data_IF_601248249416
#
_entry.id   IF_601248249416
#
_cell.length_a   1.000
_cell.length_b   1.000
_cell.length_c   1.000
_cell.angle_alpha   90.00
_cell.angle_beta   90.00
_cell.angle_gamma   90.00
#
_symmetry.space_group_name_H-M   'P 1'
#
loop_
_entity.id
_entity.type
_entity.pdbx_description
1 polymer ?
#
# COMPACT_ATOMS: atom_id res chain seq x y z
N UNK A 1 -78.31 -25.57 -48.26
CA UNK A 1 -78.27 -25.67 -47.12
C UNK A 1 -76.57 -26.38 -46.82
N UNK A 2 -75.93 -25.63 -46.43
CA UNK A 2 -75.45 -24.49 -45.32
C UNK A 2 -74.51 -23.51 -46.54
N UNK A 3 -74.27 -22.55 -46.35
CA UNK A 3 -73.25 -21.79 -45.98
C UNK A 3 -73.03 -21.10 -45.09
N UNK A 4 -71.23 -21.29 -45.14
CA UNK A 4 -70.56 -20.81 -43.94
C UNK A 4 -69.54 -19.32 -44.36
N UNK A 5 -69.98 -18.84 -44.31
CA UNK A 5 -69.24 -17.45 -44.41
C UNK A 5 -68.49 -17.24 -43.07
N UNK A 6 -66.88 -17.57 -43.71
CA UNK A 6 -66.09 -17.04 -42.25
C UNK A 6 -66.08 -15.25 -42.99
N UNK A 7 -65.59 -14.71 -41.56
CA UNK A 7 -65.55 -13.39 -41.47
C UNK A 7 -64.26 -12.96 -41.28
N UNK A 8 -64.25 -11.61 -42.55
CA UNK A 8 -63.32 -10.85 -42.94
C UNK A 8 -62.34 -10.25 -41.36
N UNK A 9 -61.29 -10.69 -41.39
CA UNK A 9 -60.14 -9.81 -40.41
C UNK A 9 -60.04 -8.48 -40.87
N UNK A 10 -60.28 -7.41 -39.79
CA UNK A 10 -59.98 -6.01 -40.67
C UNK A 10 -58.90 -5.97 -40.04
N UNK A 11 -57.39 -4.96 -40.31
CA UNK A 11 -55.84 -4.79 -39.64
C UNK A 11 -56.44 -3.74 -39.03
N UNK A 12 -56.41 -4.16 -37.62
CA UNK A 12 -56.42 -3.37 -36.21
C UNK A 12 -55.42 -2.28 -36.54
N UNK A 13 -55.77 -0.99 -36.66
CA UNK A 13 -54.71 0.06 -37.06
C UNK A 13 -54.39 0.67 -35.60
N UNK A 14 -53.44 -0.33 -34.63
CA UNK A 14 -52.64 0.04 -33.57
C UNK A 14 -52.38 1.50 -33.64
N UNK A 15 -52.41 2.53 -33.11
CA UNK A 15 -52.61 3.87 -32.98
C UNK A 15 -51.11 3.69 -32.59
N UNK A 16 -50.10 4.44 -33.36
CA UNK A 16 -49.13 4.85 -33.57
C UNK A 16 -48.89 5.51 -31.58
N UNK A 17 -48.84 4.93 -30.80
CA UNK A 17 -48.23 5.53 -29.14
C UNK A 17 -46.93 6.05 -29.45
N UNK A 18 -46.83 7.56 -29.63
CA UNK A 18 -45.84 8.22 -30.16
C UNK A 18 -44.98 8.04 -28.70
N UNK A 19 -44.19 7.10 -28.33
CA UNK A 19 -43.60 7.32 -27.02
C UNK A 19 -42.55 9.12 -26.81
N UNK A 20 -43.05 9.59 -26.22
CA UNK A 20 -42.94 10.91 -25.49
C UNK A 20 -41.06 10.37 -24.91
N UNK A 21 -40.17 11.14 -26.12
CA UNK A 21 -39.08 11.43 -25.83
C UNK A 21 -39.00 12.06 -23.85
N UNK A 22 -39.14 10.60 -23.03
CA UNK A 22 -38.21 11.39 -21.55
C UNK A 22 -36.56 11.50 -21.76
N UNK A 23 -36.44 12.77 -21.80
CA UNK A 23 -35.32 12.77 -21.90
C UNK A 23 -34.10 11.99 -20.26
N UNK A 24 -33.35 11.02 -21.20
CA UNK A 24 -32.59 10.39 -20.23
C UNK A 24 -31.77 10.99 -19.54
N UNK A 25 -32.30 11.70 -18.47
CA UNK A 25 -30.97 12.58 -17.44
C UNK A 25 -30.23 11.93 -16.59
N UNK A 26 -29.16 11.78 -17.39
CA UNK A 26 -28.01 11.60 -16.60
C UNK A 26 -27.67 10.14 -16.30
N UNK A 27 -27.15 9.68 -17.89
CA UNK A 27 -26.65 8.44 -17.18
C UNK A 27 -25.05 8.45 -16.45
N UNK A 28 -25.24 8.85 -15.02
CA UNK A 28 -24.19 8.85 -14.34
C UNK A 28 -23.23 7.74 -14.81
N UNK A 29 -22.39 8.23 -15.58
CA UNK A 29 -20.86 8.07 -16.24
C UNK A 29 -20.60 6.86 -15.15
N UNK A 30 -20.64 5.71 -14.94
CA UNK A 30 -19.71 5.05 -14.10
C UNK A 30 -18.67 5.23 -14.47
N UNK A 31 -17.91 6.10 -14.09
CA UNK A 31 -16.52 6.06 -14.43
C UNK A 31 -15.12 5.04 -14.19
N UNK A 32 -15.38 4.29 -15.26
CA UNK A 32 -14.35 3.02 -14.91
C UNK A 32 -13.22 3.46 -14.38
N UNK A 33 -12.93 3.46 -13.28
CA UNK A 33 -11.61 3.63 -13.05
C UNK A 33 -10.67 2.91 -13.87
N UNK A 34 -9.59 3.72 -13.79
CA UNK A 34 -8.19 3.42 -14.85
C UNK A 34 -7.64 2.23 -13.67
N UNK A 35 -7.42 0.96 -14.03
CA UNK A 35 -6.94 0.00 -12.84
C UNK A 35 -5.57 0.52 -12.31
N UNK A 36 -4.53 1.62 -13.18
CA UNK A 36 -3.42 2.03 -12.41
C UNK A 36 -3.58 3.14 -11.69
N UNK A 37 -4.64 3.97 -11.33
CA UNK A 37 -5.24 4.59 -10.40
C UNK A 37 -5.40 4.01 -9.21
N UNK A 38 -6.28 2.77 -9.17
CA UNK A 38 -6.38 1.62 -7.91
C UNK A 38 -5.09 1.47 -7.43
N UNK A 39 -3.75 1.31 -8.66
CA UNK A 39 -3.26 0.35 -8.00
C UNK A 39 -1.77 1.64 -6.88
N UNK A 40 -2.22 3.22 -7.89
CA UNK A 40 -1.20 3.93 -7.37
C UNK A 40 -2.21 4.67 -6.03
N UNK A 41 -3.20 4.40 -5.57
CA UNK A 41 -4.52 4.66 -4.50
C UNK A 41 -3.55 3.71 -3.96
N UNK A 42 -3.71 2.48 -3.89
CA UNK A 42 -3.10 1.75 -2.87
C UNK A 42 -2.05 1.45 -1.92
N UNK A 43 -1.26 2.02 -2.57
CA UNK A 43 0.54 1.89 -3.21
C UNK A 43 0.70 3.20 -2.32
N UNK A 44 0.34 4.47 -2.71
CA UNK A 44 0.86 6.03 -1.97
C UNK A 44 -0.35 5.85 -0.53
N UNK A 45 -1.67 5.01 -0.77
CA UNK A 45 -2.29 5.51 0.86
C UNK A 45 -1.61 4.32 1.69
N UNK A 46 -1.16 3.23 1.43
CA UNK A 46 0.01 2.43 2.41
C UNK A 46 1.35 3.02 3.03
N UNK A 47 1.75 3.72 1.97
CA UNK A 47 2.84 4.26 1.84
C UNK A 47 2.75 5.85 3.36
N UNK A 48 1.78 6.77 2.62
CA UNK A 48 1.48 8.28 3.34
C UNK A 48 1.07 7.75 4.77
N UNK A 49 0.00 7.08 4.93
CA UNK A 49 -0.40 6.35 6.17
C UNK A 49 0.50 6.00 6.85
N UNK A 50 1.70 4.87 6.50
CA UNK A 50 2.84 4.33 7.62
C UNK A 50 3.89 5.32 7.85
N UNK A 51 4.11 6.24 6.74
CA UNK A 51 5.39 7.17 7.04
C UNK A 51 4.57 8.49 7.99
N UNK A 52 3.31 8.39 8.24
CA UNK A 52 3.02 9.62 9.01
C UNK A 52 2.75 8.47 10.24
N UNK A 53 2.67 7.65 10.16
CA UNK A 53 2.26 6.96 11.65
C UNK A 53 3.72 6.31 12.38
N UNK A 54 4.81 6.19 11.33
CA UNK A 54 6.18 6.03 12.26
C UNK A 54 6.65 7.28 11.97
N UNK A 55 6.74 8.10 10.99
CA UNK A 55 7.18 9.37 11.53
C UNK A 55 6.70 10.30 13.01
N UNK A 56 6.10 10.02 13.54
CA UNK A 56 5.03 10.41 14.27
C UNK A 56 5.76 9.76 15.72
N UNK A 57 6.05 8.52 15.83
CA UNK A 57 7.21 7.98 16.82
C UNK A 57 8.44 8.21 16.69
N UNK A 58 8.68 8.09 15.14
CA UNK A 58 9.80 8.97 15.35
C UNK A 58 10.34 10.17 15.99
N UNK A 59 9.55 11.22 15.94
CA UNK A 59 9.13 12.55 16.19
C UNK A 59 9.26 12.46 17.60
N UNK A 60 8.22 11.94 18.39
CA UNK A 60 8.34 11.56 20.15
C UNK A 60 9.76 10.84 20.89
N UNK A 61 9.84 9.94 20.01
CA UNK A 61 10.86 9.43 20.82
C UNK A 61 12.39 10.38 20.85
N UNK A 62 12.32 11.66 19.57
CA UNK A 62 13.25 12.37 19.84
C UNK A 62 12.82 13.44 20.90
N UNK A 63 11.58 13.60 21.20
CA UNK A 63 11.58 14.23 22.55
C UNK A 63 11.74 13.90 23.97
N UNK A 64 12.57 13.61 24.54
CA UNK A 64 12.82 12.88 25.96
C UNK A 64 12.44 12.82 26.94
N UNK A 65 11.32 13.45 27.41
CA UNK A 65 10.48 13.76 28.74
C UNK A 65 9.76 12.51 29.44
N UNK A 66 10.23 12.61 30.35
CA UNK A 66 9.27 11.27 31.63
C UNK A 66 8.05 11.31 30.66
N UNK A 67 7.37 12.47 30.74
CA UNK A 67 5.91 12.13 30.70
C UNK A 67 5.33 11.16 29.23
N UNK A 68 6.20 11.14 27.62
CA UNK A 68 6.69 10.87 26.96
C UNK A 68 6.45 9.05 26.57
N UNK A 69 7.51 9.10 27.83
CA UNK A 69 7.52 7.43 27.99
C UNK A 69 6.67 6.82 28.79
N UNK A 70 5.47 7.63 29.14
CA UNK A 70 4.28 6.61 29.77
C UNK A 70 3.24 6.69 28.85
N UNK A 71 3.43 7.70 27.56
CA UNK A 71 2.35 7.20 26.64
C UNK A 71 3.22 6.66 25.43
N UNK A 72 4.38 6.29 25.33
CA UNK A 72 4.63 5.55 24.19
C UNK A 72 4.92 4.36 24.52
N UNK A 73 5.01 3.61 26.17
CA UNK A 73 4.34 1.71 26.07
C UNK A 73 3.21 1.50 25.32
N UNK A 74 2.01 2.07 25.77
CA UNK A 74 0.79 1.93 25.09
C UNK A 74 0.56 2.18 23.31
N UNK A 75 1.22 3.08 23.25
CA UNK A 75 1.45 3.60 21.67
C UNK A 75 2.30 2.19 20.86
N UNK A 76 3.15 1.73 21.89
CA UNK A 76 3.92 0.92 21.04
C UNK A 76 3.38 -0.47 21.06
N UNK A 77 2.49 -0.77 21.84
CA UNK A 77 1.65 -2.11 21.50
C UNK A 77 0.53 -1.67 20.66
N UNK A 78 -0.04 -0.55 20.64
CA UNK A 78 -0.92 -0.81 19.35
C UNK A 78 -0.33 -0.63 17.93
N UNK A 79 1.05 0.07 17.79
CA UNK A 79 1.86 -0.27 16.92
C UNK A 79 2.16 -1.74 16.53
N UNK A 80 3.00 -2.60 17.64
CA UNK A 80 3.02 -4.12 17.27
C UNK A 80 1.80 -4.67 16.94
N UNK A 81 0.45 -4.50 17.11
CA UNK A 81 -0.73 -4.48 17.03
C UNK A 81 -1.43 -4.20 15.40
N UNK A 82 -0.79 -3.14 14.97
CA UNK A 82 -1.36 -2.80 13.38
C UNK A 82 -0.48 -3.58 12.66
N UNK A 83 0.66 -4.11 12.72
CA UNK A 83 1.07 -5.48 12.05
C UNK A 83 0.54 -6.41 11.16
N UNK A 84 0.19 -7.32 12.40
CA UNK A 84 -1.25 -8.34 12.04
C UNK A 84 -1.89 -7.96 11.48
N UNK A 85 -2.73 -6.27 12.07
CA UNK A 85 -4.22 -6.05 11.39
C UNK A 85 -3.85 -5.84 9.93
N UNK A 86 -2.35 -5.46 9.60
CA UNK A 86 -2.10 -5.03 8.03
C UNK A 86 -2.28 -6.06 7.38
N UNK A 87 -1.49 -7.29 8.03
CA UNK A 87 -2.06 -8.39 7.07
C UNK A 87 -3.12 -8.87 7.20
N UNK A 88 -4.01 -9.25 7.93
CA UNK A 88 -5.25 -9.67 8.03
C UNK A 88 -6.44 -8.85 6.50
N UNK A 89 -5.90 -7.29 6.82
CA UNK A 89 -6.14 -6.01 5.48
C UNK A 89 -5.54 -6.36 4.34
N UNK A 90 -4.59 -7.04 3.98
CA UNK A 90 -4.48 -7.20 3.01
C UNK A 90 -4.64 -8.72 2.55
N UNK A 91 -4.90 -9.79 3.19
CA UNK A 91 -5.36 -10.81 2.95
C UNK A 91 -7.02 -10.95 2.84
N UNK A 92 -7.59 -9.99 3.78
CA UNK A 92 -8.91 -9.48 2.73
C UNK A 92 -8.98 -9.10 1.52
N UNK A 93 -8.12 -7.75 1.25
CA UNK A 93 -8.28 -7.26 0.04
C UNK A 93 -7.88 -8.30 -1.42
N UNK A 94 -7.26 -9.05 -0.83
CA UNK A 94 -6.41 -10.47 -2.03
C UNK A 94 -7.34 -11.26 -2.46
N UNK A 95 -8.58 -11.37 -1.44
CA UNK A 95 -9.52 -12.49 -1.47
C UNK A 95 -10.94 -11.90 -2.29
N UNK A 96 -10.99 -10.72 -2.25
CA UNK A 96 -12.34 -9.93 -3.01
C UNK A 96 -11.40 -9.64 -4.25
N UNK A 97 -11.79 -10.17 -5.72
CA UNK A 97 -11.71 -10.22 -7.02
C UNK A 97 -11.88 -8.59 -7.47
N UNK A 98 -13.15 -7.76 -6.89
CA UNK A 98 -12.76 -6.23 -7.34
C UNK A 98 -11.66 -5.64 -6.70
N UNK A 99 -11.28 -6.01 -5.43
CA UNK A 99 -10.09 -5.05 -5.00
C UNK A 99 -8.65 -5.23 -5.06
N UNK A 100 -8.75 -6.29 -5.78
CA UNK A 100 -7.37 -7.11 -6.38
C UNK A 100 -6.01 -5.88 -6.67
N UNK A 101 -6.44 -5.10 -7.85
CA UNK A 101 -5.65 -3.80 -8.26
C UNK A 101 -4.61 -3.26 -6.61
N UNK A 102 -5.63 -2.78 -5.98
CA UNK A 102 -5.68 -2.22 -4.96
C UNK A 102 -4.46 -2.75 -3.56
N UNK A 103 -5.13 -3.91 -3.47
CA UNK A 103 -3.92 -5.20 -2.87
C UNK A 103 -3.00 -5.43 -3.58
N UNK A 104 -2.33 -5.35 -4.75
CA UNK A 104 -1.35 -5.69 -5.70
C UNK A 104 -0.20 -4.17 -5.46
N UNK A 105 -1.02 -3.48 -5.08
CA UNK A 105 -0.14 -1.63 -4.88
C UNK A 105 0.30 -1.86 -3.64
N UNK A 106 -0.10 -2.22 -2.90
CA UNK A 106 -0.01 -2.30 -1.05
C UNK A 106 1.13 -3.25 -0.85
N UNK A 107 1.09 -4.66 -2.06
CA UNK A 107 1.79 -5.33 -1.59
C UNK A 107 3.10 -5.35 -2.30
N UNK A 108 3.29 -4.30 -3.29
CA UNK A 108 4.71 -3.44 -3.84
C UNK A 108 5.09 -2.79 -3.14
N UNK A 109 4.43 -1.73 -2.22
CA UNK A 109 4.76 -1.05 -1.20
C UNK A 109 5.50 -1.62 0.08
N UNK A 110 4.71 -3.16 0.53
CA UNK A 110 5.32 -3.44 1.29
C UNK A 110 6.75 -4.12 1.36
N UNK A 111 6.93 -4.90 0.24
CA UNK A 111 7.77 -5.48 -0.76
C UNK A 111 8.92 -4.21 -0.64
N UNK A 112 8.93 -3.32 -1.22
CA UNK A 112 9.78 -1.84 -1.17
C UNK A 112 10.24 -1.59 0.43
N UNK A 113 9.06 -1.73 1.40
CA UNK A 113 9.79 -0.83 2.56
C UNK A 113 10.62 -2.34 2.97
N UNK A 114 10.29 -3.26 3.12
CA UNK A 114 11.51 -4.76 3.54
C UNK A 114 12.59 -4.25 2.59
N UNK A 115 12.27 -4.15 1.36
CA UNK A 115 13.65 -3.79 0.61
C UNK A 115 15.20 -3.01 1.21
N UNK A 116 13.97 -1.62 1.70
CA UNK A 116 14.52 -0.46 2.05
C UNK A 116 15.29 -0.45 3.33
N UNK A 117 14.78 -1.44 4.42
CA UNK A 117 14.71 -1.75 5.65
C UNK A 117 15.90 -2.70 5.63
N UNK A 118 15.90 -3.94 4.94
CA UNK A 118 17.22 -4.54 4.38
C UNK A 118 18.45 -3.87 4.19
N UNK A 119 18.15 -3.29 3.30
CA UNK A 119 19.34 -2.30 2.46
C UNK A 119 20.27 -1.65 3.84
N UNK A 120 19.34 -0.84 4.60
CA UNK A 120 18.99 0.10 5.80
C UNK A 120 20.41 -0.62 7.03
N UNK A 121 20.09 -1.61 7.37
CA UNK A 121 20.51 -2.65 8.25
C UNK A 121 21.54 -3.35 8.12
N UNK A 122 22.05 -3.45 6.37
CA UNK A 122 23.07 -4.37 5.91
C UNK A 122 24.17 -2.58 5.79
N UNK A 123 24.03 -1.25 5.52
CA UNK A 123 24.42 -0.30 5.87
C UNK A 123 24.95 -0.11 7.32
N UNK A 124 23.87 -0.21 8.17
CA UNK A 124 24.48 -0.07 9.78
C UNK A 124 25.29 -1.12 10.20
N UNK A 125 24.95 -2.13 9.91
CA UNK A 125 25.90 -3.52 10.03
C UNK A 125 27.07 -3.31 9.85
N UNK A 126 27.45 -2.66 8.10
CA UNK A 126 28.94 -2.34 7.69
C UNK A 126 29.33 -0.92 8.42
N UNK A 127 28.94 -0.07 8.49
CA UNK A 127 29.12 1.27 9.41
C UNK A 127 29.74 0.57 10.60
N UNK A 128 29.18 -0.24 11.70
CA UNK A 128 29.76 -0.72 13.47
C UNK A 128 31.02 -1.91 12.96
N UNK A 129 31.42 -2.29 12.08
CA UNK A 129 32.43 -3.12 11.44
C UNK A 129 33.57 -1.72 11.33
N UNK A 130 33.54 -0.67 10.59
CA UNK A 130 34.46 0.10 9.91
C UNK A 130 35.12 0.40 10.88
N UNK A 131 34.98 0.53 12.31
CA UNK A 131 36.33 0.97 13.32
C UNK A 131 37.37 -0.15 14.17
N UNK A 132 36.73 -1.67 13.37
CA UNK A 132 37.61 -2.70 13.69
C UNK A 132 39.11 -2.85 12.10
N UNK A 133 38.36 -2.55 10.66
CA UNK A 133 39.75 -2.46 9.80
C UNK A 133 40.25 -1.08 10.25
N UNK A 134 40.00 0.04 10.37
CA UNK A 134 40.77 1.29 10.95
C UNK A 134 41.98 1.27 12.10
N UNK A 135 41.11 0.12 12.88
CA UNK A 135 42.24 -0.41 14.19
C UNK A 135 43.28 -1.30 13.51
N UNK A 136 43.20 -1.93 12.98
CA UNK A 136 43.86 -3.44 12.80
C UNK A 136 45.45 -2.83 11.64
N UNK A 137 44.96 -1.79 10.71
CA UNK A 137 45.80 -0.79 10.11
C UNK A 137 46.74 -0.03 11.35
N UNK A 138 45.88 0.90 11.79
CA UNK A 138 47.33 0.93 12.85
C UNK A 138 48.14 0.39 13.56
N UNK A 139 47.52 -0.71 14.00
CA UNK A 139 47.89 -1.80 14.79
C UNK A 139 49.50 -2.05 14.03
N UNK A 140 49.24 -2.44 12.88
CA UNK A 140 50.00 -3.41 11.84
C UNK A 140 51.39 -2.01 11.29
N UNK A 141 50.84 -0.44 11.10
CA UNK A 141 51.93 0.35 10.71
C UNK A 141 53.40 0.43 12.63
N UNK A 142 52.32 0.65 13.85
CA UNK A 142 53.16 0.41 15.10
C UNK A 142 53.92 -0.78 15.01
N UNK A 143 53.99 -1.87 14.48
CA UNK A 143 54.65 -3.25 14.73
C UNK A 143 55.76 -3.13 13.84
N UNK A 144 55.33 -2.54 12.43
CA UNK A 144 56.41 -2.72 11.52
C UNK A 144 57.54 -1.00 11.69
N UNK A 145 57.05 -0.45 12.48
CA UNK A 145 58.04 0.81 13.25
C UNK A 145 58.48 0.47 14.44
N UNK A 146 57.98 -0.48 15.11
CA UNK A 146 59.16 -1.12 15.89
C UNK A 146 60.08 -2.19 15.73
N UNK A 147 59.34 -3.11 14.79
CA UNK A 147 60.77 -3.58 13.97
C UNK A 147 61.77 -2.84 13.58
N UNK A 148 61.42 -1.99 12.59
CA UNK A 148 62.45 -1.37 11.80
C UNK A 148 63.28 -0.50 12.75
N UNK A 149 62.86 -0.38 13.78
CA UNK A 149 63.46 0.02 15.16
C UNK A 149 64.62 -0.79 15.74
N UNK A 150 64.43 -1.82 15.33
CA UNK A 150 64.96 -2.96 16.19
C UNK A 150 66.57 -3.49 15.53
N UNK A 151 66.48 -3.05 13.92
CA UNK A 151 67.29 -3.30 13.16
C UNK A 151 69.18 -2.28 13.32
#
# INVERSE_FOLDING_TARGET
>A
MENDIQPSEQPLENAELNPQDHPTGDTQSVRKYKPSLQFALGFFGWFIINSLLWGSVAWMQTTSNRLVELILIPFYYLLCFSIPLNVGVLLVLGVVKRWRPIGLGVLVAISLNIMISLVRGVFTNAMCFAPFYFNAENLSNEWLDALLKSL
#
